data_IF_728038606162
#
_entry.id   IF_728038606162
#
_cell.length_a   1.000
_cell.length_b   1.000
_cell.length_c   1.000
_cell.angle_alpha   90.00
_cell.angle_beta   90.00
_cell.angle_gamma   90.00
#
_symmetry.space_group_name_H-M   'P 1'
#
loop_
_entity.id
_entity.type
_entity.pdbx_description
1 polymer ?
#
# COMPACT_ATOMS: atom_id res chain seq x y z
N UNK A 1 -2.51 5.37 -23.17
CA UNK A 1 -2.29 4.76 -22.10
C UNK A 1 -2.98 5.91 -21.44
N UNK A 2 -3.90 5.28 -20.89
CA UNK A 2 -4.93 5.72 -19.48
C UNK A 2 -3.98 5.97 -18.37
N UNK A 3 -4.05 6.83 -17.43
CA UNK A 3 -3.09 7.10 -16.45
C UNK A 3 -4.05 6.02 -15.52
N UNK A 4 -3.10 5.13 -15.11
CA UNK A 4 -3.84 4.81 -13.51
C UNK A 4 -3.81 5.09 -12.26
N UNK A 5 -4.62 6.30 -12.44
CA UNK A 5 -4.61 7.59 -11.23
C UNK A 5 -6.34 7.42 -10.49
N UNK A 6 -6.53 5.88 -10.34
CA UNK A 6 -7.74 5.84 -9.81
C UNK A 6 -7.72 4.59 -8.61
N UNK A 7 -6.46 3.98 -8.66
CA UNK A 7 -6.28 2.52 -7.95
C UNK A 7 -5.99 2.61 -6.43
N UNK A 8 -6.36 3.44 -5.43
CA UNK A 8 -5.82 3.43 -4.03
C UNK A 8 -7.36 3.59 -3.86
N UNK A 9 -7.77 2.33 -3.08
CA UNK A 9 -9.04 1.89 -2.33
C UNK A 9 -9.37 2.16 -1.02
N UNK A 10 -7.80 1.49 -0.34
CA UNK A 10 -7.64 1.42 1.33
C UNK A 10 -6.34 1.90 1.46
N UNK A 11 -6.06 2.43 2.61
CA UNK A 11 -4.83 2.52 3.35
C UNK A 11 -4.70 1.71 4.86
N UNK A 12 -4.53 0.78 5.22
CA UNK A 12 -5.03 -0.09 5.59
C UNK A 12 -3.88 -0.57 7.10
N UNK A 13 -2.55 -0.25 7.01
CA UNK A 13 -1.62 -0.66 7.78
C UNK A 13 -0.45 0.43 7.95
N UNK A 14 -0.17 1.74 9.24
CA UNK A 14 0.90 2.32 9.60
C UNK A 14 1.83 1.80 10.45
N UNK A 15 3.32 1.36 9.97
CA UNK A 15 3.98 1.02 10.95
C UNK A 15 4.85 2.31 10.93
N UNK A 16 5.33 2.59 12.30
CA UNK A 16 6.37 3.55 12.40
C UNK A 16 7.24 3.03 13.24
N UNK A 17 8.30 3.31 12.52
CA UNK A 17 10.15 3.19 13.40
C UNK A 17 10.82 3.96 13.54
N UNK A 18 11.91 4.08 14.07
CA UNK A 18 12.90 4.92 14.62
C UNK A 18 13.64 5.25 12.76
N UNK A 19 13.49 4.73 11.92
CA UNK A 19 14.13 4.51 10.67
C UNK A 19 12.73 4.33 9.18
N UNK A 20 12.11 4.42 9.24
CA UNK A 20 10.94 4.58 7.91
C UNK A 20 9.39 4.25 8.57
N UNK A 21 8.52 4.53 7.70
CA UNK A 21 7.57 5.01 7.87
C UNK A 21 6.91 3.78 6.77
N UNK A 22 5.78 3.13 7.18
CA UNK A 22 5.17 1.90 6.16
C UNK A 22 3.78 2.32 5.89
N UNK A 23 3.25 2.22 5.07
CA UNK A 23 1.34 2.13 4.62
C UNK A 23 1.24 1.01 3.31
N UNK A 24 0.55 0.15 3.77
CA UNK A 24 -0.43 -0.55 2.73
C UNK A 24 -1.59 -0.23 2.17
N UNK A 25 -1.13 -0.18 0.67
CA UNK A 25 -2.51 0.44 0.07
C UNK A 25 -3.11 -0.76 -0.88
N UNK A 26 -4.44 -0.84 -1.62
CA UNK A 26 -4.36 -1.91 -2.42
C UNK A 26 -5.29 -1.03 -3.76
N UNK A 27 -4.76 -1.70 -4.89
CA UNK A 27 -5.17 -0.97 -6.01
C UNK A 27 -7.11 -1.53 -6.32
N UNK A 28 -7.87 -1.02 -7.02
CA UNK A 28 -8.74 -1.65 -7.34
C UNK A 28 -8.73 -2.61 -8.47
N UNK A 29 -8.20 -2.58 -9.18
CA UNK A 29 -7.96 -3.97 -10.10
C UNK A 29 -6.30 -4.30 -9.86
N UNK A 30 -6.30 -5.58 -10.43
CA UNK A 30 -4.65 -5.80 -10.44
C UNK A 30 -4.05 -5.58 -11.42
N UNK A 31 -2.43 -5.28 -10.79
CA UNK A 31 -1.55 -4.59 -11.57
C UNK A 31 -0.56 -5.96 -11.58
N UNK A 32 -0.15 -6.06 -13.31
CA UNK A 32 1.01 -6.99 -13.51
C UNK A 32 2.17 -6.52 -13.18
N UNK A 33 2.97 -7.31 -13.15
CA UNK A 33 4.37 -7.04 -12.22
C UNK A 33 5.12 -8.06 -13.19
N UNK A 34 5.84 -7.22 -13.96
CA UNK A 34 6.54 -8.49 -14.90
C UNK A 34 7.59 -9.25 -14.41
N UNK A 35 8.51 -8.75 -13.72
CA UNK A 35 9.28 -9.16 -12.89
C UNK A 35 8.71 -10.92 -12.39
N UNK A 36 7.94 -10.26 -11.63
CA UNK A 36 6.89 -12.21 -10.70
C UNK A 36 6.00 -13.07 -11.70
N UNK A 37 5.66 -12.16 -13.16
CA UNK A 37 5.11 -12.81 -14.18
C UNK A 37 3.63 -12.94 -13.08
N UNK A 38 3.58 -12.27 -12.08
CA UNK A 38 1.89 -12.56 -11.98
C UNK A 38 1.01 -11.06 -11.07
N UNK A 39 0.17 -10.84 -11.08
CA UNK A 39 -0.76 -9.97 -10.96
C UNK A 39 -0.93 -9.65 -9.25
N UNK A 40 -0.83 -8.06 -8.76
CA UNK A 40 -0.96 -7.88 -7.34
C UNK A 40 -1.96 -6.70 -7.47
N UNK A 41 -2.71 -7.34 -6.15
CA UNK A 41 -3.68 -5.48 -5.78
C UNK A 41 -3.25 -4.87 -5.20
N UNK A 42 -2.43 -5.40 -3.77
CA UNK A 42 -2.18 -4.79 -2.29
C UNK A 42 -0.41 -4.51 -2.90
N UNK A 43 -0.30 -3.00 -2.03
CA UNK A 43 1.45 -2.63 -2.61
C UNK A 43 2.07 -2.43 -0.75
N UNK A 44 3.29 -1.83 -0.58
CA UNK A 44 3.51 -1.11 0.43
C UNK A 44 4.27 -0.12 0.20
N UNK A 45 3.73 1.32 0.38
CA UNK A 45 4.43 2.16 0.20
C UNK A 45 5.56 2.60 1.48
N UNK A 46 6.75 2.48 1.47
CA UNK A 46 7.81 2.81 2.85
C UNK A 46 8.30 3.86 2.22
N UNK A 47 8.59 5.15 3.42
CA UNK A 47 9.17 6.16 3.28
C UNK A 47 10.24 6.74 4.32
N UNK A 48 11.32 6.27 3.82
CA UNK A 48 12.86 6.08 4.69
C UNK A 48 13.08 8.00 5.41
N UNK A 49 13.64 8.20 6.35
CA UNK A 49 13.95 9.28 6.54
C UNK A 49 14.70 10.41 6.35
N UNK A 50 15.45 9.99 5.25
CA UNK A 50 15.06 11.18 4.12
C UNK A 50 14.54 11.45 3.33
N UNK A 51 13.28 11.13 3.21
CA UNK A 51 11.98 11.25 2.53
C UNK A 51 12.02 10.80 1.58
N UNK A 52 13.10 10.06 1.09
CA UNK A 52 12.98 8.81 0.35
C UNK A 52 11.99 7.60 0.34
N UNK A 53 11.18 7.35 -0.92
CA UNK A 53 10.01 6.67 -0.40
C UNK A 53 9.66 5.34 -2.24
N UNK A 54 9.50 4.22 -1.76
CA UNK A 54 9.55 3.26 -2.33
C UNK A 54 8.46 2.21 -2.46
N UNK A 55 7.63 2.16 -3.10
CA UNK A 55 6.95 0.73 -3.30
C UNK A 55 7.28 -0.42 -3.37
N UNK A 56 6.26 -1.21 -2.84
CA UNK A 56 6.93 -2.83 -3.01
C UNK A 56 5.72 -3.88 -3.20
N UNK A 57 5.41 -4.63 -3.65
CA UNK A 57 4.05 -5.51 -3.67
C UNK A 57 4.18 -6.37 -2.25
N UNK A 58 2.77 -6.26 -1.61
CA UNK A 58 2.32 -6.74 -0.41
C UNK A 58 1.88 -8.11 -0.45
N UNK A 59 2.75 -9.08 -0.27
CA UNK A 59 2.17 -10.44 -0.54
C UNK A 59 1.69 -10.92 0.86
N UNK A 60 0.25 -11.11 1.04
CA UNK A 60 -0.32 -11.69 2.52
C UNK A 60 0.33 -13.14 2.87
N UNK A 61 0.94 -13.85 1.79
CA UNK A 61 1.27 -15.40 1.89
C UNK A 61 3.17 -15.80 1.67
N UNK A 62 3.49 -14.29 1.28
CA UNK A 62 5.00 -14.52 1.08
C UNK A 62 5.80 -13.69 1.72
N UNK A 63 6.23 -13.46 2.68
CA UNK A 63 6.59 -12.72 3.54
C UNK A 63 8.58 -11.99 2.74
N UNK A 64 8.40 -12.88 1.91
CA UNK A 64 10.16 -12.85 0.90
C UNK A 64 9.83 -12.26 -0.13
N UNK A 65 8.28 -12.10 -0.85
CA UNK A 65 8.54 -11.03 -2.03
C UNK A 65 8.26 -9.60 -1.76
N UNK A 66 9.17 -8.79 -1.70
CA UNK A 66 9.60 -7.33 -1.48
C UNK A 66 9.81 -6.71 -2.54
N UNK A 67 9.39 -7.43 -4.18
CA UNK A 67 9.75 -6.74 -5.33
C UNK A 67 9.16 -5.19 -5.16
N UNK A 68 10.42 -4.33 -5.79
CA UNK A 68 10.19 -2.86 -5.77
C UNK A 68 9.29 -2.45 -7.06
N UNK A 69 8.00 -1.91 -7.14
CA UNK A 69 7.32 -1.63 -8.37
C UNK A 69 7.14 -0.25 -8.30
N UNK A 70 7.92 0.50 -7.71
CA UNK A 70 7.80 1.86 -7.67
C UNK A 70 7.63 2.39 -9.46
N UNK A 71 8.14 2.02 -10.41
CA UNK A 71 8.11 2.56 -11.48
C UNK A 71 6.36 2.37 -12.06
N UNK A 72 5.35 1.41 -11.25
CA UNK A 72 4.23 1.74 -11.34
C UNK A 72 3.66 2.54 -11.03
N UNK A 73 4.09 3.05 -10.22
CA UNK A 73 3.17 4.68 -9.65
C UNK A 73 3.69 6.07 -9.45
N UNK A 74 2.63 6.82 -9.22
CA UNK A 74 3.29 8.29 -8.93
C UNK A 74 3.37 8.16 -7.40
N UNK A 75 4.89 7.96 -6.98
CA UNK A 75 5.20 7.68 -5.67
C UNK A 75 4.67 9.03 -4.85
N UNK A 76 4.83 10.40 -5.56
CA UNK A 76 4.52 11.68 -4.38
C UNK A 76 2.73 11.77 -4.14
N UNK A 77 2.12 11.32 -5.24
CA UNK A 77 0.51 10.73 -5.48
C UNK A 77 -0.04 10.25 -4.37
N UNK A 78 1.16 8.71 -4.20
CA UNK A 78 0.32 7.87 -3.54
C UNK A 78 0.90 7.86 -2.34
N UNK A 79 2.18 9.12 -1.99
CA UNK A 79 2.34 9.64 -1.03
C UNK A 79 1.37 10.43 -0.03
N UNK A 80 1.05 11.17 -0.84
CA UNK A 80 -0.16 12.31 -0.14
C UNK A 80 -1.05 11.71 -0.09
N UNK A 81 -1.59 10.92 -0.63
CA UNK A 81 -2.83 9.87 -0.65
C UNK A 81 -2.59 9.31 1.26
N UNK A 82 -1.68 8.40 0.81
CA UNK A 82 -1.46 7.67 2.54
C UNK A 82 -1.36 8.79 3.39
N UNK A 83 -0.74 9.65 3.52
CA UNK A 83 -0.21 10.65 4.72
C UNK A 83 -1.93 11.37 4.74
N UNK A 84 -2.88 11.80 3.81
CA UNK A 84 -4.12 12.35 3.74
C UNK A 84 -5.30 11.32 4.19
N UNK A 85 -5.13 10.39 3.89
CA UNK A 85 -6.12 9.51 3.95
C UNK A 85 -6.66 8.90 5.53
N UNK A 86 -7.25 9.64 6.37
CA UNK A 86 -7.76 9.19 7.52
C UNK A 86 -7.53 7.79 7.46
N UNK A 87 -7.06 6.58 8.65
CA UNK A 87 -6.84 5.68 8.72
C UNK A 87 -8.34 4.60 9.24
N UNK A 88 -8.83 4.12 7.66
CA UNK A 88 -9.87 3.25 8.05
C UNK A 88 -9.47 2.08 9.42
N UNK A 89 -10.10 2.52 10.59
CA UNK A 89 -9.28 0.75 11.70
C UNK A 89 -9.86 -0.60 10.98
N UNK A 90 -9.10 -1.16 11.00
CA UNK A 90 -9.09 -2.41 10.72
C UNK A 90 -10.35 -3.01 11.18
N UNK A 91 -10.77 -2.89 11.90
CA UNK A 91 -11.51 -3.45 12.98
C UNK A 91 -12.80 -2.07 13.50
N UNK A 92 -13.72 -2.14 13.10
CA UNK A 92 -14.98 -1.70 14.07
C UNK A 92 -15.17 -3.06 14.72
N UNK A 93 -14.87 -2.86 16.07
CA UNK A 93 -15.42 -3.82 17.05
C UNK A 93 -17.02 -3.25 17.38
N UNK A 94 -17.88 -3.66 16.18
CA UNK A 94 -19.09 -3.61 16.28
C UNK A 94 -19.44 -4.89 16.70
N UNK A 95 -19.23 -5.80 17.68
CA UNK A 95 -19.56 -6.98 18.08
C UNK A 95 -21.19 -6.03 18.87
N UNK A 96 -22.13 -6.47 18.10
CA UNK A 96 -23.75 -6.04 18.43
C UNK A 96 -23.59 -7.40 19.63
N UNK A 97 -23.38 -6.97 21.03
CA UNK A 97 -24.08 -8.10 22.04
C UNK A 97 -25.32 -7.62 22.02
N UNK A 98 -26.03 -8.85 21.04
CA UNK A 98 -27.57 -8.99 21.05
C UNK A 98 -28.10 -9.62 23.07
N UNK A 99 -28.40 -8.45 23.50
CA UNK A 99 -29.77 -8.80 24.46
C UNK A 99 -30.61 -9.51 24.65
#
# INVERSE_FOLDING_TARGET
METLINTVEQVNFKVETSCFKTYEFSTHNGLYVEEAQSEFSSFRLMIYKNEEAAIFVANEFDYDISEEVSYLFDIEKIKNICENQKDVPDFSDDYYEEN
#
